data_IF_297901117176
#
_entry.id   IF_297901117176
#
_cell.length_a   1.000
_cell.length_b   1.000
_cell.length_c   1.000
_cell.angle_alpha   90.00
_cell.angle_beta   90.00
_cell.angle_gamma   90.00
#
_symmetry.space_group_name_H-M   'P 1'
#
loop_
_entity.id
_entity.type
_entity.pdbx_description
1 polymer ?
#
# COMPACT_ATOMS: atom_id res chain seq x y z
N UNK A 1 38.60 20.01 -2.26
CA UNK A 1 38.94 19.11 -1.10
C UNK A 1 40.10 19.38 -0.78
N UNK A 2 40.66 19.61 0.54
CA UNK A 2 41.91 19.72 1.35
C UNK A 2 42.19 18.62 2.20
N UNK A 3 43.37 17.90 1.82
CA UNK A 3 43.39 16.97 2.70
C UNK A 3 45.04 16.70 2.94
N UNK A 4 44.98 16.17 4.88
CA UNK A 4 46.20 16.64 5.53
C UNK A 4 47.53 15.98 4.37
N UNK A 5 48.97 16.01 4.46
CA UNK A 5 49.55 15.50 4.02
C UNK A 5 50.06 14.34 4.51
N UNK A 6 49.62 13.59 5.93
CA UNK A 6 49.51 12.55 6.29
C UNK A 6 48.76 11.33 5.57
N UNK A 7 47.98 11.96 4.55
CA UNK A 7 46.73 11.27 4.31
C UNK A 7 46.93 10.82 2.72
N UNK A 8 48.79 11.74 2.11
CA UNK A 8 48.66 10.94 0.49
C UNK A 8 49.34 9.76 0.29
N UNK A 9 48.55 8.88 0.07
CA UNK A 9 48.57 7.49 -0.74
C UNK A 9 47.64 6.57 0.20
N UNK A 10 46.84 7.29 0.91
CA UNK A 10 45.73 6.47 1.30
C UNK A 10 44.64 6.22 0.04
N UNK A 11 43.49 5.49 0.67
CA UNK A 11 42.21 5.28 -0.38
C UNK A 11 41.17 5.86 -0.10
N UNK A 12 40.45 6.86 -0.56
CA UNK A 12 39.56 7.74 -0.09
C UNK A 12 38.16 6.86 -1.22
N UNK A 13 37.08 7.15 -0.51
CA UNK A 13 35.97 7.29 -1.36
C UNK A 13 34.85 8.29 -1.01
N UNK A 14 34.28 8.36 -2.51
CA UNK A 14 33.50 9.76 -2.95
C UNK A 14 31.87 9.18 -3.43
N UNK A 15 31.31 8.95 -2.36
CA UNK A 15 29.94 8.73 -2.30
C UNK A 15 28.88 9.52 -2.67
N UNK A 16 28.31 9.66 -4.06
CA UNK A 16 27.29 10.40 -4.56
C UNK A 16 26.03 9.72 -4.73
N UNK A 17 25.19 10.08 -3.59
CA UNK A 17 23.86 8.83 -3.19
C UNK A 17 23.23 9.63 -4.19
N UNK A 18 22.72 10.42 -4.60
CA UNK A 18 22.17 11.28 -6.07
C UNK A 18 22.76 12.46 -6.59
N UNK A 19 22.48 12.19 -7.73
CA UNK A 19 22.61 13.40 -9.06
C UNK A 19 21.78 13.79 -9.82
N UNK A 20 21.16 13.97 -10.39
CA UNK A 20 20.10 14.33 -11.25
C UNK A 20 20.57 14.17 -12.77
N UNK A 21 19.56 12.65 -13.12
CA UNK A 21 19.53 12.40 -14.19
C UNK A 21 21.19 11.62 -15.25
N UNK A 22 21.73 12.69 -15.44
CA UNK A 22 23.17 12.81 -15.78
C UNK A 22 24.26 13.22 -15.22
N UNK A 23 25.27 13.11 -15.19
CA UNK A 23 26.33 13.55 -14.28
C UNK A 23 27.66 12.89 -14.88
N UNK A 24 29.08 13.82 -14.69
CA UNK A 24 30.17 13.51 -15.40
C UNK A 24 30.87 14.48 -13.73
N UNK A 25 32.04 13.24 -13.47
CA UNK A 25 32.90 13.60 -12.20
C UNK A 25 34.15 13.72 -12.73
N UNK A 26 34.74 15.19 -12.10
CA UNK A 26 36.31 15.39 -12.67
C UNK A 26 37.17 15.57 -11.62
N UNK A 27 38.31 14.78 -11.63
CA UNK A 27 39.27 15.01 -10.42
C UNK A 27 39.76 16.13 -11.35
N UNK A 28 40.78 17.35 -10.79
CA UNK A 28 41.34 18.05 -11.29
C UNK A 28 41.13 18.81 -12.58
N UNK A 29 40.32 18.34 -13.00
CA UNK A 29 39.96 18.42 -14.73
C UNK A 29 39.62 16.85 -15.46
N UNK A 30 40.47 16.13 -15.17
CA UNK A 30 40.41 14.69 -15.62
C UNK A 30 38.56 14.19 -14.91
N UNK A 31 38.40 13.50 -15.98
CA UNK A 31 37.53 12.71 -16.22
C UNK A 31 37.37 11.47 -15.30
N UNK A 32 36.73 11.27 -14.08
CA UNK A 32 36.86 9.75 -13.07
C UNK A 32 35.44 9.20 -13.61
N UNK A 33 34.02 9.69 -13.66
CA UNK A 33 33.25 8.94 -13.96
C UNK A 33 31.89 9.30 -14.72
N UNK A 34 31.68 9.18 -15.71
CA UNK A 34 30.63 9.81 -16.34
C UNK A 34 29.06 8.43 -16.26
N UNK A 35 28.16 9.32 -16.04
CA UNK A 35 26.89 8.69 -15.91
C UNK A 35 25.74 9.12 -16.87
N UNK A 36 25.47 8.45 -18.03
CA UNK A 36 24.81 8.71 -18.85
C UNK A 36 25.49 9.82 -19.93
N UNK A 37 24.85 10.72 -20.86
CA UNK A 37 25.47 11.77 -21.72
C UNK A 37 24.77 12.87 -21.47
N UNK A 38 25.91 13.98 -21.00
CA UNK A 38 25.38 15.70 -21.01
C UNK A 38 25.64 15.85 -22.08
N UNK A 39 24.85 17.15 -22.44
CA UNK A 39 24.97 17.74 -23.72
C UNK A 39 24.10 19.14 -22.75
N UNK A 40 24.39 20.66 -23.34
CA UNK A 40 23.98 21.53 -23.58
C UNK A 40 22.53 21.36 -23.97
N UNK A 41 21.96 20.59 -25.12
CA UNK A 41 20.99 20.20 -25.43
C UNK A 41 20.31 19.03 -25.29
N UNK A 42 18.54 19.22 -25.31
CA UNK A 42 18.01 17.83 -25.23
C UNK A 42 18.13 16.41 -26.16
N UNK A 43 18.37 17.10 -27.58
CA UNK A 43 19.10 15.73 -28.08
C UNK A 43 20.24 14.72 -28.57
N UNK A 44 21.29 15.45 -27.73
CA UNK A 44 22.40 14.95 -27.14
C UNK A 44 22.54 14.14 -25.80
N UNK A 45 21.29 14.48 -25.42
CA UNK A 45 21.14 13.78 -23.17
C UNK A 45 21.06 12.44 -23.58
N UNK A 46 21.66 11.65 -22.58
CA UNK A 46 21.24 10.33 -22.11
C UNK A 46 20.62 10.11 -20.51
N UNK A 47 20.16 10.33 -20.21
CA UNK A 47 19.47 9.95 -19.12
C UNK A 47 19.91 8.29 -18.09
N UNK A 48 20.80 8.62 -17.27
CA UNK A 48 21.39 7.31 -16.29
C UNK A 48 21.76 7.75 -15.10
N UNK A 49 20.83 7.07 -13.64
CA UNK A 49 21.20 7.14 -12.74
C UNK A 49 21.61 5.59 -11.48
N UNK A 50 22.12 6.02 -11.25
CA UNK A 50 23.09 4.74 -9.94
C UNK A 50 23.70 5.51 -9.37
N UNK A 51 23.35 4.82 -7.89
CA UNK A 51 24.15 5.19 -6.97
C UNK A 51 25.80 4.95 -7.03
N UNK A 52 27.18 5.63 -6.96
CA UNK A 52 28.07 4.76 -6.89
C UNK A 52 29.24 5.53 -5.66
N UNK A 53 29.82 4.28 -5.65
CA UNK A 53 30.93 4.63 -4.70
C UNK A 53 31.97 4.71 -5.67
N UNK A 54 32.91 5.85 -5.53
CA UNK A 54 34.30 5.91 -6.35
C UNK A 54 35.34 6.44 -5.51
N UNK A 55 36.00 4.98 -5.67
CA UNK A 55 37.14 5.75 -5.01
C UNK A 55 38.77 5.81 -5.73
N UNK A 56 39.79 6.41 -4.72
CA UNK A 56 40.36 7.00 -5.31
C UNK A 56 41.53 6.94 -4.14
N UNK A 57 43.29 7.38 -4.66
CA UNK A 57 43.92 7.48 -3.84
C UNK A 57 43.97 9.12 -3.65
N UNK A 58 44.51 9.51 -2.51
CA UNK A 58 44.91 10.99 -2.31
C UNK A 58 46.36 10.98 -2.67
N UNK A 59 46.41 12.17 -4.00
CA UNK A 59 47.70 12.06 -4.60
C UNK A 59 48.41 13.25 -4.17
N UNK A 60 47.49 14.29 -4.01
CA UNK A 60 48.12 15.56 -3.26
C UNK A 60 47.00 16.14 -2.13
N UNK A 61 47.20 17.49 -1.79
CA UNK A 61 46.78 17.90 -0.33
C UNK A 61 45.47 18.81 -0.64
N UNK A 62 45.50 19.09 -2.00
CA UNK A 62 44.74 20.00 -3.08
C UNK A 62 43.87 18.61 -3.80
N UNK A 63 42.83 18.24 -3.75
CA UNK A 63 41.92 17.90 -5.47
C UNK A 63 40.88 18.58 -5.13
N UNK A 64 40.73 19.17 -6.31
CA UNK A 64 39.65 19.71 -7.17
C UNK A 64 38.78 19.09 -7.68
N UNK A 65 37.43 18.64 -7.28
CA UNK A 65 35.69 18.07 -7.95
C UNK A 65 35.23 19.17 -8.32
N UNK A 66 34.70 18.48 -9.48
CA UNK A 66 33.80 19.32 -10.39
C UNK A 66 32.91 18.12 -10.37
N UNK A 67 31.76 18.95 -10.36
CA UNK A 67 30.48 17.99 -10.59
C UNK A 67 29.40 18.20 -11.92
N UNK A 68 29.60 17.78 -12.97
CA UNK A 68 29.11 18.44 -13.75
C UNK A 68 27.38 17.85 -13.94
N UNK A 69 26.28 18.35 -14.12
CA UNK A 69 25.22 17.74 -14.19
C UNK A 69 24.47 18.16 -15.21
N UNK A 70 23.58 17.77 -16.09
CA UNK A 70 22.75 17.78 -17.22
C UNK A 70 21.33 17.29 -16.74
N UNK A 71 20.45 18.02 -16.48
CA UNK A 71 19.14 17.86 -16.29
C UNK A 71 17.98 18.19 -17.22
N UNK A 72 16.95 17.30 -18.28
CA UNK A 72 16.56 18.23 -18.93
C UNK A 72 15.05 17.00 -18.98
N UNK A 73 14.72 16.37 -17.95
CA UNK A 73 13.60 15.16 -18.00
C UNK A 73 13.07 15.08 -16.80
N UNK A 74 13.55 15.65 -15.46
CA UNK A 74 13.15 15.47 -13.81
C UNK A 74 12.85 17.12 -13.09
N UNK A 75 12.01 16.93 -12.36
CA UNK A 75 11.14 18.14 -11.80
C UNK A 75 12.93 18.95 -11.02
N UNK A 76 13.79 18.35 -10.59
CA UNK A 76 14.43 18.23 -9.15
C UNK A 76 15.90 18.33 -10.28
N UNK A 77 16.83 19.12 -9.79
CA UNK A 77 18.25 19.25 -10.85
C UNK A 77 19.57 18.96 -9.95
N UNK A 78 20.65 19.09 -10.03
CA UNK A 78 21.66 19.04 -9.37
C UNK A 78 22.20 17.56 -8.43
N UNK A 79 22.82 18.07 -7.29
CA UNK A 79 22.85 16.85 -6.59
C UNK A 79 22.22 17.34 -5.47
N UNK A 80 20.94 16.37 -5.30
CA UNK A 80 20.01 16.58 -4.23
C UNK A 80 20.46 16.14 -2.59
N UNK A 81 21.45 15.13 -2.53
CA UNK A 81 21.51 14.66 -1.51
C UNK A 81 22.96 15.07 -1.41
N UNK A 82 23.62 15.38 0.21
CA UNK A 82 25.12 15.37 0.17
C UNK A 82 26.14 14.28 0.01
N UNK A 83 26.87 14.82 -0.68
CA UNK A 83 28.08 14.20 -1.63
C UNK A 83 29.26 13.60 -0.01
N UNK A 84 29.30 12.61 -0.12
CA UNK A 84 30.39 12.10 1.30
C UNK A 84 31.76 12.12 0.73
N UNK A 85 32.82 12.00 1.57
CA UNK A 85 33.61 11.95 1.38
C UNK A 85 34.86 11.31 2.27
N UNK A 86 35.25 10.32 2.95
CA UNK A 86 35.75 9.25 3.92
C UNK A 86 36.89 8.41 3.38
N UNK A 87 37.53 7.43 4.34
CA UNK A 87 38.36 6.59 4.63
C UNK A 87 37.63 5.50 3.70
N UNK A 88 38.22 4.52 3.00
CA UNK A 88 37.37 3.70 1.56
C UNK A 88 36.58 2.61 2.54
N UNK A 89 37.44 2.42 3.94
CA UNK A 89 36.68 1.07 4.53
C UNK A 89 35.30 1.26 4.76
N UNK A 90 35.36 2.93 5.52
CA UNK A 90 34.68 3.48 6.75
C UNK A 90 33.12 3.93 5.58
N UNK A 91 33.28 3.98 4.04
CA UNK A 91 32.61 4.50 3.41
C UNK A 91 32.14 3.04 2.84
N UNK A 92 32.22 2.38 2.45
CA UNK A 92 31.99 0.83 1.90
C UNK A 92 31.04 0.29 3.44
N UNK A 93 31.59 0.49 4.39
CA UNK A 93 31.01 -0.20 5.81
C UNK A 93 29.43 0.55 5.72
N UNK A 94 29.86 1.82 5.55
CA UNK A 94 28.48 2.70 5.77
C UNK A 94 27.59 2.08 4.80
N UNK A 95 27.90 2.47 3.39
CA UNK A 95 26.96 2.03 2.38
C UNK A 95 26.30 0.76 2.42
N UNK A 96 27.23 -0.68 2.70
CA UNK A 96 26.65 -1.69 3.01
C UNK A 96 25.64 -1.79 4.57
N UNK A 97 25.98 -0.86 5.58
CA UNK A 97 25.10 -0.92 6.83
C UNK A 97 23.73 -0.28 6.02
N UNK A 98 23.91 0.53 5.34
CA UNK A 98 22.72 1.52 4.46
C UNK A 98 21.93 0.35 3.98
N UNK A 99 22.11 -0.04 2.87
CA UNK A 99 21.24 -1.41 1.83
C UNK A 99 21.05 -2.08 2.92
N UNK A 100 21.98 -2.73 4.33
CA UNK A 100 20.82 -3.82 4.88
C UNK A 100 20.06 -3.20 5.54
N UNK A 101 19.60 -1.79 6.18
CA UNK A 101 18.78 -1.93 6.81
C UNK A 101 17.60 -1.53 5.41
N UNK A 102 17.82 -1.08 4.17
CA UNK A 102 16.89 -0.79 3.30
C UNK A 102 16.12 -2.70 3.36
N UNK A 103 17.08 -3.28 2.79
CA UNK A 103 16.96 -4.79 2.66
C UNK A 103 15.85 -5.64 3.65
N UNK A 104 16.31 -4.54 5.54
CA UNK A 104 15.24 -5.65 6.53
C UNK A 104 14.02 -4.91 6.12
N UNK A 105 13.97 -3.75 6.28
CA UNK A 105 12.73 -2.93 6.38
C UNK A 105 11.55 -3.66 4.97
N UNK A 106 12.48 -3.67 3.62
CA UNK A 106 11.87 -4.14 2.79
C UNK A 106 11.29 -5.83 3.08
N UNK A 107 12.03 -6.65 3.56
CA UNK A 107 11.48 -7.91 4.04
C UNK A 107 10.28 -7.67 5.14
N UNK A 108 10.27 -6.85 6.23
CA UNK A 108 9.37 -6.45 7.13
C UNK A 108 7.43 -6.64 6.31
N UNK A 109 7.94 -5.36 5.26
CA UNK A 109 6.65 -5.42 4.18
C UNK A 109 5.89 -6.50 3.51
N UNK A 110 7.16 -7.15 2.96
CA UNK A 110 7.17 -7.90 2.33
C UNK A 110 6.46 -9.15 2.95
N UNK A 111 6.67 -9.66 4.44
CA UNK A 111 5.97 -10.22 5.16
C UNK A 111 4.74 -9.42 5.72
N UNK A 112 4.29 -7.94 5.77
CA UNK A 112 3.32 -7.36 6.03
C UNK A 112 2.34 -8.11 4.65
N UNK A 113 2.82 -7.61 4.00
CA UNK A 113 2.11 -7.91 2.04
C UNK A 113 1.13 -9.45 2.25
N UNK A 114 2.46 -10.77 2.49
CA UNK A 114 2.04 -12.16 2.61
C UNK A 114 1.30 -12.62 2.88
N UNK A 115 1.16 -12.01 4.98
CA UNK A 115 0.48 -12.28 5.77
C UNK A 115 -1.14 -11.54 5.51
N UNK A 116 -1.27 -10.32 4.70
CA UNK A 116 -2.84 -10.02 4.02
C UNK A 116 -3.16 -10.84 3.29
N UNK A 117 -2.37 -10.97 1.74
CA UNK A 117 -3.08 -12.16 1.25
C UNK A 117 -3.20 -13.65 1.66
N UNK A 118 -2.34 -14.16 2.95
CA UNK A 118 -2.32 -15.36 3.64
C UNK A 118 -4.24 -15.45 4.23
N UNK A 119 -4.63 -14.00 4.87
CA UNK A 119 -5.40 -13.74 5.55
C UNK A 119 -6.72 -14.14 4.53
N UNK A 120 -6.70 -13.28 3.20
CA UNK A 120 -7.61 -13.25 2.28
C UNK A 120 -7.79 -14.41 1.88
N UNK A 121 -6.89 -15.58 1.31
CA UNK A 121 -6.61 -16.78 0.96
C UNK A 121 -8.10 -17.23 1.98
N UNK A 122 -7.16 -17.64 3.03
CA UNK A 122 -8.13 -18.41 4.45
C UNK A 122 -9.65 -17.53 4.57
N UNK A 123 -10.08 -16.51 4.42
CA UNK A 123 -11.34 -15.33 4.60
C UNK A 123 -11.90 -14.71 3.24
N UNK A 124 -11.92 -15.55 2.09
CA UNK A 124 -12.09 -14.85 0.95
C UNK A 124 -13.71 -14.11 0.64
N UNK A 125 -13.99 -14.12 1.68
CA UNK A 125 -15.70 -13.07 1.84
C UNK A 125 -15.04 -11.70 2.37
N UNK A 126 -14.06 -12.02 2.67
CA UNK A 126 -13.60 -10.65 3.20
C UNK A 126 -12.26 -10.04 2.56
N UNK A 127 -12.61 -8.92 1.47
CA UNK A 127 -12.13 -8.53 0.20
C UNK A 127 -11.31 -7.33 0.49
N UNK A 128 -11.40 -6.72 2.66
CA UNK A 128 -10.59 -5.84 2.42
C UNK A 128 -9.19 -6.45 2.51
N UNK A 129 -9.03 -7.25 3.28
CA UNK A 129 -7.60 -8.31 3.36
C UNK A 129 -6.77 -8.25 1.59
N UNK A 130 -7.50 -8.28 0.52
CA UNK A 130 -7.14 -8.64 -0.77
C UNK A 130 -6.10 -7.31 -1.67
N UNK A 131 -7.79 -6.13 -0.92
CA UNK A 131 -6.99 -4.66 -1.34
C UNK A 131 -6.11 -4.20 -0.76
N UNK A 132 -5.52 -4.32 0.96
CA UNK A 132 -4.75 -3.75 1.57
C UNK A 132 -3.64 -4.57 1.13
N UNK A 133 -3.47 -6.22 0.97
CA UNK A 133 -2.19 -6.71 0.07
C UNK A 133 -1.68 -6.42 -1.37
N UNK A 134 -2.75 -5.83 -2.08
CA UNK A 134 -2.57 -5.12 -3.52
C UNK A 134 -1.84 -3.84 -3.07
N UNK A 135 -2.33 -2.92 -2.65
CA UNK A 135 -1.35 -1.41 -1.88
C UNK A 135 -0.52 -1.64 -1.22
N UNK A 136 0.18 -2.49 -0.88
CA UNK A 136 1.24 -2.92 0.44
C UNK A 136 2.58 -3.64 -1.36
N UNK A 137 1.74 -4.46 -1.92
CA UNK A 137 2.53 -5.12 -3.19
C UNK A 137 2.96 -3.83 -4.17
N UNK A 138 1.99 -2.74 -4.32
CA UNK A 138 2.42 -1.81 -5.11
C UNK A 138 3.32 -0.79 -4.60
N UNK A 139 3.12 -0.28 -3.37
CA UNK A 139 4.39 0.16 -2.45
C UNK A 139 5.03 -0.07 -2.58
N UNK A 140 5.55 -1.61 -2.18
CA UNK A 140 6.99 -2.16 -2.00
C UNK A 140 7.52 -2.05 -3.49
N UNK A 141 6.72 -2.44 -5.14
CA UNK A 141 7.15 -1.78 -5.85
C UNK A 141 7.54 -0.61 -6.87
N UNK A 142 6.76 0.01 -5.66
CA UNK A 142 7.11 1.65 -5.64
C UNK A 142 8.23 2.30 -5.13
N UNK A 143 8.91 1.47 -3.84
CA UNK A 143 10.07 1.82 -3.36
C UNK A 143 11.50 1.18 -4.35
N UNK A 144 10.96 0.22 -4.67
CA UNK A 144 12.16 -0.24 -5.30
C UNK A 144 12.43 0.12 -6.75
N UNK A 145 11.38 0.93 -7.22
CA UNK A 145 11.65 1.82 -8.33
C UNK A 145 12.15 3.42 -8.45
N UNK A 146 11.52 3.72 -7.12
CA UNK A 146 11.67 5.65 -6.64
C UNK A 146 13.26 4.98 -6.03
N UNK A 147 13.46 4.53 -5.38
CA UNK A 147 14.65 4.74 -4.22
C UNK A 147 15.61 4.04 -4.92
N UNK A 148 16.47 4.95 -5.12
CA UNK A 148 18.34 4.67 -5.14
C UNK A 148 18.21 4.14 -6.18
N UNK A 149 17.02 3.58 -6.92
CA UNK A 149 16.60 2.64 -8.45
C UNK A 149 17.17 1.62 -8.35
N UNK A 150 16.16 0.97 -7.34
CA UNK A 150 16.88 -0.39 -6.86
C UNK A 150 16.95 -1.51 -8.15
N UNK A 151 15.91 -1.28 -9.09
CA UNK A 151 15.32 -2.03 -10.10
C UNK A 151 16.60 -2.13 -10.53
N UNK A 152 17.62 -1.27 -11.35
CA UNK A 152 18.45 -1.01 -11.90
C UNK A 152 19.77 -2.37 -11.56
N UNK A 153 19.61 -2.56 -10.33
CA UNK A 153 20.43 -3.55 -10.18
C UNK A 153 20.14 -5.59 -10.44
N UNK A 154 18.63 -5.23 -10.89
CA UNK A 154 17.86 -6.60 -11.39
C UNK A 154 18.04 -6.17 -12.67
N UNK A 155 17.99 -5.19 -13.21
CA UNK A 155 17.12 -5.08 -14.86
C UNK A 155 17.91 -3.82 -15.07
N UNK A 156 19.37 -4.02 -15.29
CA UNK A 156 20.31 -2.61 -15.55
C UNK A 156 19.96 -1.75 -17.00
N UNK A 157 19.18 -2.88 -18.16
CA UNK A 157 18.78 -2.32 -19.43
C UNK A 157 17.20 -1.80 -19.88
N UNK A 158 16.84 -1.30 -18.59
CA UNK A 158 15.42 -0.73 -18.51
C UNK A 158 15.89 0.50 -19.01
N UNK A 159 15.16 1.18 -19.38
CA UNK A 159 15.68 2.83 -20.31
C UNK A 159 15.03 3.75 -18.83
N UNK A 160 15.50 4.71 -18.41
CA UNK A 160 15.27 5.73 -17.53
C UNK A 160 13.73 6.23 -18.13
N UNK A 161 13.30 6.36 -18.92
CA UNK A 161 12.10 6.94 -19.96
C UNK A 161 10.82 5.44 -19.06
N UNK A 162 11.10 3.90 -19.14
CA UNK A 162 9.93 3.56 -18.54
C UNK A 162 10.25 3.31 -17.14
N UNK A 163 11.49 3.65 -16.88
CA UNK A 163 11.62 3.73 -15.22
C UNK A 163 10.44 4.36 -14.24
N UNK A 164 10.62 5.74 -14.92
CA UNK A 164 10.05 6.99 -14.40
C UNK A 164 8.48 6.62 -14.82
N UNK A 165 8.28 6.52 -15.95
CA UNK A 165 6.50 6.20 -16.43
C UNK A 165 6.16 5.29 -15.21
N UNK A 166 7.06 4.06 -15.08
CA UNK A 166 6.30 2.60 -14.30
C UNK A 166 6.54 3.34 -12.62
N UNK A 167 7.02 4.32 -12.13
CA UNK A 167 7.04 4.32 -11.15
C UNK A 167 5.37 5.42 -10.75
N UNK A 168 5.47 6.39 -11.69
CA UNK A 168 4.39 7.22 -11.95
C UNK A 168 3.05 6.44 -11.42
N UNK A 169 2.95 5.32 -12.77
CA UNK A 169 1.71 4.09 -12.71
C UNK A 169 1.47 3.24 -11.36
N UNK A 170 2.69 2.66 -11.13
CA UNK A 170 2.52 1.89 -9.75
C UNK A 170 2.26 3.23 -8.51
N UNK A 171 2.62 3.99 -8.16
CA UNK A 171 1.98 4.65 -7.29
C UNK A 171 0.87 5.27 -7.68
N UNK A 172 0.12 5.33 -8.56
CA UNK A 172 -1.30 5.80 -8.88
C UNK A 172 -2.02 4.45 -8.93
N UNK A 173 -1.32 3.36 -9.10
CA UNK A 173 -2.20 2.56 -9.08
C UNK A 173 -2.52 1.53 -7.60
N UNK A 174 -1.58 2.09 -6.61
CA UNK A 174 -1.67 1.56 -5.02
C UNK A 174 -2.90 2.45 -4.76
N UNK A 175 -2.71 3.89 -5.31
CA UNK A 175 -4.12 4.82 -4.77
C UNK A 175 -5.48 4.17 -5.31
N UNK A 176 -5.25 3.92 -6.43
CA UNK A 176 -7.12 3.54 -7.05
C UNK A 176 -7.03 2.12 -6.21
N UNK A 177 -6.43 0.95 -5.85
CA UNK A 177 -6.59 -0.26 -4.45
C UNK A 177 -6.90 0.91 -3.73
N UNK A 178 -6.46 1.82 -2.77
CA UNK A 178 -6.51 2.37 -1.59
C UNK A 178 -8.08 2.87 -1.66
N UNK A 179 -8.48 3.42 -2.88
CA UNK A 179 -9.71 4.05 -3.07
C UNK A 179 -10.61 2.88 -2.77
N UNK A 180 -10.49 1.59 -4.04
CA UNK A 180 -11.54 0.57 -3.56
C UNK A 180 -11.27 -0.15 -2.49
N UNK A 181 -10.50 0.07 -1.47
CA UNK A 181 -10.32 -0.46 -0.21
C UNK A 181 -11.26 -0.05 0.99
N UNK A 182 -10.83 1.59 0.73
CA UNK A 182 -11.98 2.10 1.46
C UNK A 182 -13.57 2.05 1.34
N UNK A 183 -13.76 1.81 -0.15
CA UNK A 183 -14.82 1.93 -0.45
C UNK A 183 -15.41 0.29 -0.02
N UNK A 184 -15.15 -0.69 0.01
CA UNK A 184 -15.26 -2.28 1.11
C UNK A 184 -15.36 -1.93 2.64
N UNK A 185 -14.48 -1.24 2.82
CA UNK A 185 -14.09 -1.07 4.50
C UNK A 185 -15.61 -0.42 5.12
N UNK A 186 -15.54 0.89 4.31
CA UNK A 186 -16.72 1.40 4.17
C UNK A 186 -17.91 1.70 3.83
N UNK A 187 -18.27 0.98 3.36
CA UNK A 187 -19.48 0.87 2.58
C UNK A 187 -20.66 2.01 2.67
N UNK A 188 -20.77 2.22 3.66
CA UNK A 188 -22.24 3.44 3.78
C UNK A 188 -21.65 4.61 4.32
N UNK A 189 -20.16 4.82 4.29
CA UNK A 189 -19.73 6.60 4.49
C UNK A 189 -19.03 6.79 3.41
N UNK A 190 -18.72 5.72 2.37
CA UNK A 190 -18.01 6.34 1.42
C UNK A 190 -18.87 6.19 -0.01
N UNK A 191 -18.31 6.88 -1.27
CA UNK A 191 -19.01 7.21 -2.21
C UNK A 191 -18.63 5.84 -2.96
N UNK A 192 -19.20 5.26 -3.71
CA UNK A 192 -18.63 3.69 -4.63
C UNK A 192 -18.66 3.87 -5.81
N UNK A 193 -18.71 5.09 -6.07
CA UNK A 193 -18.32 6.24 -7.50
C UNK A 193 -16.77 6.13 -7.36
N UNK A 194 -16.46 5.95 -6.22
CA UNK A 194 -14.98 7.04 -6.83
C UNK A 194 -14.03 6.00 -7.06
N UNK A 195 -14.17 4.88 -6.60
CA UNK A 195 -13.25 3.37 -7.35
C UNK A 195 -13.11 3.65 -8.38
N UNK A 196 -14.65 3.50 -9.23
CA UNK A 196 -14.77 3.23 -10.72
C UNK A 196 -13.65 4.50 -11.09
N UNK A 197 -13.96 6.00 -10.80
CA UNK A 197 -13.53 7.44 -11.18
C UNK A 197 -11.76 7.11 -11.09
N UNK A 198 -11.55 6.49 -10.21
CA UNK A 198 -10.05 6.32 -9.59
C UNK A 198 -9.18 5.25 -10.19
N UNK A 199 -9.63 4.03 -11.16
CA UNK A 199 -9.78 3.46 -12.35
C UNK A 199 -9.65 3.77 -13.64
N UNK A 200 -10.81 4.68 -13.98
CA UNK A 200 -10.37 5.37 -14.99
C UNK A 200 -9.68 6.53 -15.37
N UNK A 201 -9.04 6.88 -14.18
CA UNK A 201 -8.22 7.90 -14.32
C UNK A 201 -6.71 7.80 -14.68
N UNK A 202 -6.89 6.18 -13.53
CA UNK A 202 -5.77 5.53 -13.89
C UNK A 202 -5.29 5.20 -15.52
N UNK A 203 -6.32 4.72 -16.57
CA UNK A 203 -6.48 4.03 -16.92
C UNK A 203 -6.14 4.99 -18.33
N UNK A 204 -6.64 6.76 -18.29
CA UNK A 204 -6.51 7.85 -18.92
C UNK A 204 -4.80 7.88 -18.69
N UNK A 205 -4.60 8.19 -17.34
CA UNK A 205 -2.52 7.86 -17.12
C UNK A 205 -1.98 6.95 -17.94
N UNK A 206 -2.05 5.99 -18.11
CA UNK A 206 -1.71 4.82 -18.78
C UNK A 206 -1.74 4.77 -20.22
N UNK A 207 -2.82 5.36 -20.72
CA UNK A 207 -2.62 5.84 -22.20
C UNK A 207 -2.05 6.82 -22.25
N UNK A 208 -2.22 7.79 -21.53
CA UNK A 208 -1.26 9.39 -21.78
C UNK A 208 0.41 8.95 -21.55
N UNK A 209 0.96 7.74 -20.72
CA UNK A 209 2.22 7.45 -20.75
C UNK A 209 2.79 6.65 -21.64
N UNK A 210 1.64 5.86 -22.19
CA UNK A 210 2.22 5.28 -23.71
C UNK A 210 2.73 6.18 -24.78
N UNK A 211 1.90 7.28 -25.17
CA UNK A 211 1.80 8.04 -26.33
C UNK A 211 2.53 9.46 -26.23
N UNK A 212 2.86 9.84 -24.63
CA UNK A 212 3.42 11.46 -24.42
C UNK A 212 4.59 10.62 -24.37
N UNK A 213 5.59 11.79 -24.76
CA UNK A 213 7.63 11.77 -24.63
C UNK A 213 7.20 12.30 -23.12
N UNK A 214 8.48 12.18 -22.51
CA UNK A 214 9.13 11.91 -21.29
C UNK A 214 9.38 13.32 -20.89
N UNK A 215 9.27 14.33 -21.95
CA UNK A 215 9.15 15.76 -21.60
C UNK A 215 7.86 16.33 -21.10
N UNK A 216 6.76 15.30 -21.28
CA UNK A 216 5.40 15.68 -20.73
C UNK A 216 5.05 15.18 -19.31
N UNK A 217 6.44 14.07 -18.97
CA UNK A 217 6.02 13.25 -17.46
C UNK A 217 5.75 14.07 -15.98
N UNK A 218 6.47 15.46 -16.17
CA UNK A 218 6.35 16.08 -15.08
C UNK A 218 4.96 17.12 -15.06
N UNK A 219 4.07 17.04 -16.18
CA UNK A 219 3.02 17.26 -16.66
C UNK A 219 1.40 16.53 -15.99
N UNK A 220 2.18 15.02 -16.20
CA UNK A 220 1.81 14.00 -15.94
C UNK A 220 1.41 13.85 -14.36
N UNK A 221 2.47 13.87 -13.73
CA UNK A 221 2.90 13.87 -12.32
C UNK A 221 1.90 14.74 -11.36
N UNK A 222 1.68 15.76 -12.14
CA UNK A 222 0.98 17.26 -11.69
C UNK A 222 -0.35 16.45 -11.72
N UNK A 223 -0.83 16.16 -13.07
CA UNK A 223 -1.82 15.76 -12.78
C UNK A 223 -2.56 14.82 -11.68
N UNK A 224 -1.63 13.91 -11.77
CA UNK A 224 -1.63 12.51 -11.11
C UNK A 224 -1.22 13.08 -9.45
N UNK A 225 -1.07 14.20 -9.18
CA UNK A 225 -0.63 14.87 -7.76
C UNK A 225 -2.06 15.21 -7.17
N UNK A 226 -3.04 15.84 -8.55
CA UNK A 226 -3.96 16.64 -7.84
C UNK A 226 -5.47 15.85 -7.98
N UNK A 227 -5.37 14.76 -8.85
CA UNK A 227 -6.22 13.27 -8.46
C UNK A 227 -6.44 12.60 -7.38
N UNK A 228 -4.66 12.49 -6.46
CA UNK A 228 -4.73 11.93 -5.15
C UNK A 228 -5.08 12.84 -4.70
N UNK A 229 -4.75 14.21 -4.57
CA UNK A 229 -5.22 15.10 -3.32
C UNK A 229 -6.83 14.93 -3.32
N UNK A 230 -7.74 15.26 -4.45
CA UNK A 230 -8.78 15.20 -4.32
C UNK A 230 -9.43 13.95 -3.73
N UNK A 231 -8.84 12.73 -4.09
CA UNK A 231 -9.31 11.41 -3.59
C UNK A 231 -9.21 11.38 -2.18
N UNK A 232 -7.91 12.10 -1.56
CA UNK A 232 -7.59 12.36 -0.28
C UNK A 232 -8.59 12.93 0.32
N UNK A 233 -9.45 13.89 -0.28
CA UNK A 233 -10.29 14.99 0.54
C UNK A 233 -11.54 14.10 0.47
N UNK A 234 -12.12 13.35 -0.09
CA UNK A 234 -13.00 12.31 -0.12
C UNK A 234 -12.87 11.35 1.16
N UNK A 235 -11.55 10.80 1.08
CA UNK A 235 -11.09 9.96 2.33
C UNK A 235 -11.09 10.96 3.66
N UNK A 236 -11.07 12.34 3.84
CA UNK A 236 -11.21 12.66 4.91
C UNK A 236 -12.21 13.08 5.56
N UNK A 237 -13.71 13.35 4.15
CA UNK A 237 -14.71 13.92 4.58
C UNK A 237 -15.62 12.17 4.91
N UNK A 238 -15.03 11.47 4.77
CA UNK A 238 -15.34 10.06 5.34
C UNK A 238 -15.07 9.98 6.58
N UNK A 239 -13.95 10.26 7.07
CA UNK A 239 -13.24 10.33 8.09
C UNK A 239 -13.84 10.87 9.09
N UNK A 240 -14.08 12.50 8.39
CA UNK A 240 -15.31 13.03 9.43
C UNK A 240 -16.65 12.69 9.82
N UNK A 241 -17.29 12.09 8.71
CA UNK A 241 -18.59 11.71 8.89
C UNK A 241 -18.23 10.70 10.28
N UNK A 242 -17.23 9.94 10.05
CA UNK A 242 -17.05 8.66 10.94
C UNK A 242 -17.03 9.26 12.26
N UNK A 243 -16.26 10.24 12.91
CA UNK A 243 -16.58 10.86 13.84
C UNK A 243 -16.99 11.77 14.24
N UNK A 244 -18.21 12.08 13.22
CA UNK A 244 -19.74 13.14 13.85
C UNK A 244 -20.66 11.75 14.20
N UNK A 245 -20.50 10.86 13.56
CA UNK A 245 -21.54 9.29 13.47
C UNK A 245 -21.13 8.60 14.81
N UNK A 246 -20.08 8.87 15.16
CA UNK A 246 -19.41 8.32 16.69
C UNK A 246 -19.55 7.01 16.69
N UNK A 247 -19.05 6.58 15.25
CA UNK A 247 -18.91 4.70 14.97
C UNK A 247 -17.66 4.61 16.25
N UNK A 248 -17.54 2.97 16.07
CA UNK A 248 -16.73 2.52 16.96
C UNK A 248 -15.77 3.00 16.47
N UNK A 249 -14.29 2.86 16.77
CA UNK A 249 -12.93 2.84 16.50
C UNK A 249 -12.92 4.39 15.21
N UNK A 250 -14.07 4.74 15.16
CA UNK A 250 -13.65 6.07 14.19
C UNK A 250 -12.07 6.79 14.49
N UNK A 251 -11.95 6.93 15.54
CA UNK A 251 -10.29 8.03 16.00
C UNK A 251 -9.33 7.02 15.46
N UNK A 252 -9.21 5.48 15.82
CA UNK A 252 -8.13 4.67 15.46
C UNK A 252 -8.24 4.48 13.30
N UNK A 253 -9.62 4.38 13.43
CA UNK A 253 -9.80 4.83 11.87
C UNK A 253 -8.52 5.67 11.20
N UNK A 254 -9.35 7.30 11.74
CA UNK A 254 -8.87 8.34 11.35
C UNK A 254 -6.76 8.39 11.45
N UNK A 255 -6.73 8.10 12.13
CA UNK A 255 -5.24 8.04 13.10
C UNK A 255 -4.91 6.98 11.84
N UNK A 256 -4.94 5.81 11.43
CA UNK A 256 -4.71 4.97 10.30
C UNK A 256 -4.58 5.45 8.93
N UNK A 257 -5.52 6.46 8.77
CA UNK A 257 -5.38 7.01 7.25
C UNK A 257 -4.50 8.50 7.48
N UNK A 258 -4.18 8.74 8.61
CA UNK A 258 -3.47 10.22 8.96
C UNK A 258 -1.83 9.55 8.70
N UNK A 259 -1.61 8.17 9.19
CA UNK A 259 -0.01 7.89 9.42
C UNK A 259 0.33 7.79 7.64
N UNK A 260 -0.78 7.17 6.76
CA UNK A 260 -0.92 7.18 5.58
C UNK A 260 -0.34 8.29 4.66
N UNK A 261 -1.37 9.02 4.62
CA UNK A 261 -1.10 10.45 4.14
C UNK A 261 -0.32 11.25 4.15
N UNK A 262 -0.12 11.78 5.63
CA UNK A 262 1.29 12.83 6.34
C UNK A 262 2.31 12.11 5.32
N UNK A 263 3.04 10.98 5.35
CA UNK A 263 4.15 10.86 5.40
C UNK A 263 3.99 10.98 3.43
N UNK A 264 2.94 10.63 2.97
CA UNK A 264 2.68 10.47 1.30
C UNK A 264 2.76 12.02 0.89
N UNK A 265 2.10 12.70 1.54
CA UNK A 265 2.22 14.31 1.25
C UNK A 265 3.89 15.11 1.51
N UNK A 266 4.51 14.51 2.44
CA UNK A 266 5.68 14.86 2.31
C UNK A 266 6.58 14.27 1.91
N UNK A 267 6.60 13.36 1.17
CA UNK A 267 6.95 12.54 -0.07
C UNK A 267 6.97 13.21 -1.56
N UNK A 268 5.51 13.81 -1.48
CA UNK A 268 5.13 14.42 -2.70
C UNK A 268 6.09 15.84 -2.67
N UNK A 269 6.20 16.25 -1.62
CA UNK A 269 6.89 17.93 -1.38
C UNK A 269 8.29 17.96 -1.24
N UNK A 270 9.00 16.59 -1.17
CA UNK A 270 10.18 16.30 -1.47
C UNK A 270 10.87 15.98 -3.39
N UNK A 271 9.82 15.14 -3.49
CA UNK A 271 9.79 14.91 -5.31
C UNK A 271 9.75 16.34 -5.81
N UNK A 272 9.07 17.18 -5.35
CA UNK A 272 8.71 18.85 -5.83
C UNK A 272 9.85 19.59 -5.61
N UNK A 273 10.77 19.00 -4.77
CA UNK A 273 11.67 19.95 -4.36
C UNK A 273 11.54 20.89 -3.64
N UNK A 274 10.49 21.14 -2.58
CA UNK A 274 10.12 22.27 -1.74
C UNK A 274 10.55 21.57 -0.40
N UNK A 275 10.93 20.39 -0.03
CA UNK A 275 11.70 20.22 1.13
C UNK A 275 12.90 19.06 1.00
N UNK A 276 13.95 19.26 1.82
CA UNK A 276 15.25 18.41 1.38
C UNK A 276 15.01 17.71 2.75
N UNK A 277 14.48 16.57 2.58
CA UNK A 277 14.16 15.30 3.60
C UNK A 277 13.95 13.65 2.54
N UNK A 278 13.86 12.68 3.14
CA UNK A 278 14.03 11.56 2.99
C UNK A 278 12.72 10.94 2.18
N UNK A 279 12.64 9.47 1.75
CA UNK A 279 11.09 8.95 1.43
C UNK A 279 10.53 8.62 3.10
N UNK A 280 9.54 9.09 3.43
CA UNK A 280 8.87 8.36 4.56
C UNK A 280 7.41 7.53 4.46
N UNK A 281 7.34 7.36 3.14
CA UNK A 281 5.91 6.65 2.60
C UNK A 281 5.87 5.53 3.21
N UNK A 282 7.37 4.66 3.17
CA UNK A 282 7.20 3.82 3.67
C UNK A 282 6.51 3.21 5.13
N UNK A 283 7.14 3.93 5.90
CA UNK A 283 7.03 3.93 7.19
C UNK A 283 5.68 4.33 7.72
N UNK A 284 4.93 4.95 6.58
CA UNK A 284 3.97 5.35 6.56
C UNK A 284 2.70 4.42 6.18
N UNK A 285 3.19 4.05 5.36
CA UNK A 285 2.35 2.45 5.26
C UNK A 285 2.49 1.18 5.79
N UNK A 286 3.62 1.00 6.36
CA UNK A 286 3.76 0.27 7.91
C UNK A 286 2.79 0.20 8.67
N UNK A 287 2.24 1.53 9.16
CA UNK A 287 1.15 1.75 10.50
C UNK A 287 0.08 1.54 9.68
N UNK A 288 0.20 2.01 8.36
CA UNK A 288 -1.43 1.99 8.04
C UNK A 288 -1.76 0.51 7.73
N UNK A 289 -0.59 -0.61 7.80
CA UNK A 289 -1.32 -1.49 7.19
C UNK A 289 -1.17 -2.50 8.54
N UNK A 290 -0.57 -2.38 9.60
CA UNK A 290 -0.66 -2.69 11.10
C UNK A 290 -2.17 -2.22 11.36
N UNK A 291 -2.48 -0.97 11.47
CA UNK A 291 -3.58 -0.33 11.91
C UNK A 291 -5.11 -1.04 11.00
N UNK A 292 -4.72 -1.22 9.47
CA UNK A 292 -5.45 -1.80 8.94
C UNK A 292 -6.21 -3.49 9.42
N UNK A 293 -4.53 -4.22 9.89
CA UNK A 293 -4.99 -5.25 10.02
C UNK A 293 -5.68 -5.19 11.52
N UNK A 294 -5.47 -4.48 12.42
CA UNK A 294 -6.07 -4.59 13.60
C UNK A 294 -7.39 -4.35 13.42
N UNK A 295 -8.10 -3.66 12.33
CA UNK A 295 -9.34 -2.78 12.42
C UNK A 295 -9.99 -3.73 11.79
N UNK A 296 -9.65 -4.60 11.11
CA UNK A 296 -10.07 -5.77 10.06
C UNK A 296 -10.21 -6.81 11.10
N UNK A 297 -9.03 -7.24 11.83
CA UNK A 297 -9.60 -8.45 12.89
C UNK A 297 -10.89 -8.35 13.98
N UNK A 298 -10.67 -6.93 14.24
CA UNK A 298 -11.99 -6.35 15.49
C UNK A 298 -13.06 -6.40 14.37
N UNK A 299 -13.17 -5.76 13.19
CA UNK A 299 -14.75 -5.87 12.69
C UNK A 299 -14.90 -7.42 12.68
N UNK A 300 -14.16 -8.61 11.76
CA UNK A 300 -14.09 -10.01 11.96
C UNK A 300 -14.76 -10.68 13.45
N UNK A 301 -14.22 -9.97 14.69
CA UNK A 301 -14.66 -10.16 15.65
C UNK A 301 -15.55 -10.30 16.39
N UNK A 302 -16.56 -8.71 15.78
CA UNK A 302 -17.49 -8.45 15.42
C UNK A 302 -18.45 -8.94 14.81
N UNK A 303 -18.35 -9.39 13.95
CA UNK A 303 -18.87 -10.24 12.78
C UNK A 303 -19.56 -11.22 13.45
N UNK A 304 -18.53 -12.44 13.58
CA UNK A 304 -18.53 -13.34 14.07
C UNK A 304 -19.14 -13.35 15.73
N UNK A 305 -19.09 -12.85 16.79
CA UNK A 305 -20.05 -12.46 17.56
C UNK A 305 -21.28 -12.49 18.01
N UNK A 306 -22.01 -11.83 16.78
CA UNK A 306 -23.05 -11.61 16.11
C UNK A 306 -23.92 -12.84 15.17
N UNK A 307 -22.74 -13.39 14.13
CA UNK A 307 -23.55 -14.75 13.88
C UNK A 307 -23.45 -15.52 14.82
N UNK A 308 -22.71 -16.09 15.73
CA UNK A 308 -22.99 -16.88 16.63
C UNK A 308 -24.12 -16.96 18.03
N UNK A 309 -24.23 -14.99 18.45
CA UNK A 309 -25.82 -15.16 19.21
C UNK A 309 -27.15 -15.27 18.31
N UNK A 310 -26.89 -15.06 16.88
CA UNK A 310 -27.96 -15.50 15.92
C UNK A 310 -28.27 -16.72 15.73
N UNK A 311 -27.22 -17.84 15.56
CA UNK A 311 -27.31 -19.48 15.48
C UNK A 311 -27.43 -20.00 17.23
N UNK A 312 -27.51 -19.33 18.18
CA UNK A 312 -27.92 -19.99 19.09
C UNK A 312 -29.50 -18.88 19.70
N UNK A 313 -30.07 -17.86 19.06
CA UNK A 313 -31.24 -17.98 19.26
C UNK A 313 -32.19 -18.87 18.26
N UNK A 314 -31.47 -19.12 17.32
CA UNK A 314 -32.34 -20.17 15.92
C UNK A 314 -32.27 -21.30 16.68
N UNK A 315 -31.09 -21.94 17.64
CA UNK A 315 -31.38 -22.92 18.39
C UNK A 315 -32.21 -23.15 19.27
N UNK A 316 -32.14 -21.87 19.97
CA UNK A 316 -33.43 -22.01 21.08
C UNK A 316 -34.92 -22.03 20.43
N UNK A 317 -35.10 -20.93 19.24
CA UNK A 317 -36.33 -21.23 19.04
C UNK A 317 -36.68 -22.41 18.26
N UNK A 318 -35.89 -23.38 17.47
CA UNK A 318 -36.04 -24.31 16.99
C UNK A 318 -36.46 -25.32 17.79
N UNK A 319 -35.64 -25.51 19.06
CA UNK A 319 -35.98 -26.83 20.72
C UNK A 319 -37.55 -26.10 20.86
N UNK A 320 -37.85 -24.80 21.15
CA UNK A 320 -38.95 -24.45 21.72
C UNK A 320 -40.52 -24.50 20.45
N UNK A 321 -40.25 -24.69 19.62
CA UNK A 321 -40.81 -25.30 18.14
C UNK A 321 -41.08 -26.34 18.77
N UNK A 322 -40.32 -27.42 18.82
CA UNK A 322 -39.99 -29.07 18.90
C UNK A 322 -40.87 -29.45 20.14
N UNK A 323 -40.44 -28.54 20.99
CA UNK A 323 -41.57 -28.71 22.33
C UNK A 323 -43.28 -28.38 21.92
N UNK A 324 -43.03 -27.86 20.87
CA UNK A 324 -44.64 -26.98 20.92
C UNK A 324 -44.99 -27.73 19.96
N UNK A 325 -44.72 -28.81 19.15
CA UNK A 325 -45.03 -29.63 17.89
C UNK A 325 -45.31 -30.54 18.89
N UNK A 326 -44.58 -30.89 19.53
CA UNK A 326 -44.53 -32.10 20.28
C UNK A 326 -45.73 -32.44 21.50
N UNK A 327 -46.01 -30.72 21.87
CA UNK A 327 -47.22 -30.82 22.74
C UNK A 327 -48.13 -30.43 22.02
N UNK A 328 -48.73 -30.26 20.69
CA UNK A 328 -49.41 -30.33 19.79
C UNK A 328 -50.05 -31.32 19.35
N UNK A 329 -49.00 -32.07 19.11
CA UNK A 329 -49.04 -33.93 18.69
C UNK A 329 -49.92 -34.80 19.74
N UNK A 330 -49.55 -34.73 21.07
CA UNK A 330 -49.91 -35.21 22.18
C UNK A 330 -51.32 -34.37 22.39
N UNK A 331 -51.90 -33.42 22.24
CA UNK A 331 -52.97 -32.93 22.28
C UNK A 331 -54.17 -33.29 21.30
N UNK A 332 -53.55 -33.28 20.09
CA UNK A 332 -54.47 -34.42 19.45
C UNK A 332 -54.74 -35.60 19.19
N UNK A 333 -53.15 -36.67 19.62
CA UNK A 333 -53.43 -38.04 19.71
C UNK A 333 -54.73 -38.36 20.90
N UNK A 334 -54.79 -37.73 22.01
CA UNK A 334 -55.08 -37.79 22.80
C UNK A 334 -56.71 -37.54 22.72
N UNK A 335 -57.36 -36.00 21.64
CA UNK A 335 -58.44 -35.34 21.27
C UNK A 335 -58.75 -37.03 20.12
N UNK A 336 -57.86 -37.49 19.55
CA UNK A 336 -58.04 -38.50 18.39
C UNK A 336 -58.21 -39.77 18.86
N UNK A 337 -58.03 -40.45 19.92
CA UNK A 337 -58.37 -41.42 21.05
C UNK A 337 -59.40 -41.13 21.66
N UNK A 338 -59.77 -39.66 22.32
CA UNK A 338 -61.23 -39.99 22.58
C UNK A 338 -62.24 -39.98 21.73
N UNK A 339 -62.49 -39.15 20.81
CA UNK A 339 -63.45 -39.80 19.17
C UNK A 339 -63.61 -40.60 18.95
N UNK A 340 -62.42 -41.29 18.68
CA UNK A 340 -62.60 -42.93 18.08
C UNK A 340 -63.12 -43.63 19.86
N UNK A 341 -63.40 -43.41 21.12
CA UNK A 341 -63.80 -44.05 22.02
C UNK A 341 -65.44 -43.48 22.03
N UNK A 342 -65.65 -42.45 21.38
CA UNK A 342 -66.97 -41.93 21.42
C UNK A 342 -67.88 -42.53 19.53
N UNK A 343 -67.21 -42.93 19.00
CA UNK A 343 -67.35 -43.89 17.73
C UNK A 343 -67.68 -45.04 18.20
N UNK A 344 -67.07 -45.80 19.07
CA UNK A 344 -67.30 -47.41 19.72
C UNK A 344 -68.22 -47.17 20.65
N UNK A 345 -68.78 -46.17 21.31
CA UNK A 345 -69.48 -45.64 22.16
C UNK A 345 -70.92 -44.98 22.27
N UNK A 346 -72.12 -44.92 22.02
CA UNK A 346 -72.86 -44.08 22.05
C UNK A 346 -73.03 -43.61 22.90
N UNK A 347 -72.64 -41.70 23.14
CA UNK A 347 -72.73 -41.04 23.95
C UNK A 347 -73.72 -40.16 25.05
N UNK A 348 -75.07 -40.94 24.28
CA UNK A 348 -76.12 -40.88 25.49
C UNK A 348 -76.58 -42.04 26.36
N UNK A 349 -76.42 -42.93 25.59
CA UNK A 349 -76.60 -43.99 25.92
C UNK A 349 -75.59 -45.64 26.82
N UNK A 350 -74.69 -45.00 26.42
CA UNK A 350 -73.27 -45.74 26.68
C UNK A 350 -73.59 -47.13 26.36
N UNK A 351 -73.65 -47.27 25.22
CA UNK A 351 -74.39 -48.89 24.40
C UNK A 351 -73.27 -49.17 23.16
N UNK A 352 -72.86 -50.04 22.55
CA UNK A 352 -71.69 -50.06 22.10
C UNK A 352 -72.23 -49.72 20.63
N UNK A 353 -71.84 -48.85 19.82
CA UNK A 353 -72.14 -48.45 18.24
C UNK A 353 -71.68 -49.47 17.53
N UNK A 354 -71.74 -49.48 16.03
CA UNK A 354 -71.83 -50.36 14.92
C UNK A 354 -70.61 -50.68 14.85
N UNK A 355 -69.68 -49.82 14.92
CA UNK A 355 -68.23 -49.83 14.65
C UNK A 355 -67.80 -50.76 15.90
N UNK A 356 -68.74 -50.98 16.87
CA UNK A 356 -67.88 -52.23 18.03
C UNK A 356 -68.10 -53.61 17.71
N UNK A 357 -69.03 -53.83 16.19
CA UNK A 357 -69.02 -55.25 15.89
C UNK A 357 -68.38 -55.30 14.21
N UNK A 358 -67.96 -54.56 13.74
CA UNK A 358 -67.08 -54.74 12.36
C UNK A 358 -65.38 -54.19 13.00
#
# INVERSE_FOLDING_TARGET
>A
MQFDEALIGELYTLYIPYAATAYTLYFNGVEQVRMGEISKTEKGFSPQQQVKLHQFTVLATEIVVALQVANFSNMVGGAERAILVGPSDSMIKYYQSEKKREHFILGCFLFMVINMFSLYYFRRQETSYLWVGLIGLFLILWYVFSKDHLIMDIFPNLSWEWMTKLELLIVFLAFAFYNKYISVAYKNYYNQQIPFYSFVSLGILLVLCIFLPVSSIVILFNIASVLIIFFALHVAYMSYRLLRDKQPYARAIVLTNLAFFIPFIQDMFYIQGFINTNYYSIYGFMFFSFGSLVMLNFEHTKKYRESETYNLALTAINQGLEETVEERTRELREKNHQLELLTVRDGLTNIANRRYFD
#
